data_IF_811334571263
#
_entry.id   IF_811334571263
#
_cell.length_a   1.000
_cell.length_b   1.000
_cell.length_c   1.000
_cell.angle_alpha   90.00
_cell.angle_beta   90.00
_cell.angle_gamma   90.00
#
_symmetry.space_group_name_H-M   'P 1'
#
loop_
_entity.id
_entity.type
_entity.pdbx_description
1 polymer ?
#
# COMPACT_ATOMS: atom_id res chain seq x y z
N UNK A 1 16.01 -17.99 3.44
CA UNK A 1 16.37 -16.48 3.63
C UNK A 1 15.98 -15.68 2.86
N UNK A 2 16.06 -14.82 2.65
CA UNK A 2 14.81 -13.71 2.48
C UNK A 2 15.32 -13.92 1.47
N UNK A 3 14.48 -13.50 0.41
CA UNK A 3 13.68 -13.57 -1.26
C UNK A 3 14.60 -11.68 -1.54
N UNK A 4 14.05 -11.08 -0.94
CA UNK A 4 13.91 -9.99 -1.38
C UNK A 4 15.41 -9.28 -0.05
N UNK A 5 16.38 -8.21 -1.14
CA UNK A 5 17.82 -7.89 -0.38
C UNK A 5 17.56 -6.39 -0.88
N UNK A 6 18.08 -5.75 0.25
CA UNK A 6 18.19 -4.21 -0.41
C UNK A 6 19.96 -3.76 0.20
N UNK A 7 20.19 -2.53 -0.86
CA UNK A 7 21.46 -2.23 -0.32
C UNK A 7 21.15 -0.67 -0.16
N UNK A 8 21.40 0.15 0.94
CA UNK A 8 20.88 1.58 1.38
C UNK A 8 22.58 2.13 1.34
N UNK A 9 22.69 2.97 0.30
CA UNK A 9 23.63 3.23 0.14
C UNK A 9 23.99 4.92 0.16
N UNK A 10 25.34 5.50 0.60
CA UNK A 10 24.76 6.99 0.17
C UNK A 10 25.15 7.78 -1.00
N UNK A 11 25.92 7.07 -1.42
CA UNK A 11 26.29 7.24 -3.29
C UNK A 11 25.54 6.13 -4.07
N UNK A 12 24.96 6.94 -5.28
CA UNK A 12 24.58 6.24 -6.72
C UNK A 12 25.80 5.10 -6.50
N UNK A 13 25.09 4.36 -6.78
CA UNK A 13 26.17 2.50 -7.05
C UNK A 13 26.48 2.84 -8.83
N UNK A 14 27.60 2.99 -9.40
CA UNK A 14 27.92 3.10 -10.88
C UNK A 14 27.58 1.38 -11.56
N UNK A 15 27.36 1.78 -12.45
CA UNK A 15 26.60 0.15 -13.52
C UNK A 15 28.06 -0.39 -13.42
N UNK A 16 29.51 -0.37 -12.59
CA UNK A 16 30.40 -1.24 -12.14
C UNK A 16 30.42 -2.35 -11.38
N UNK A 17 29.35 -1.23 -10.34
CA UNK A 17 29.64 -1.40 -8.97
C UNK A 17 28.73 -2.73 -8.75
N UNK A 18 27.17 -2.24 -9.39
CA UNK A 18 26.35 -3.41 -9.78
C UNK A 18 26.43 -4.64 -10.44
N UNK A 19 27.57 -4.43 -11.90
CA UNK A 19 27.60 -5.69 -12.77
C UNK A 19 28.63 -6.60 -11.42
N UNK A 20 29.72 -5.64 -11.16
CA UNK A 20 30.42 -6.76 -9.85
C UNK A 20 30.06 -7.04 -8.71
N UNK A 21 28.98 -6.53 -8.51
CA UNK A 21 28.07 -6.91 -7.33
C UNK A 21 27.81 -8.38 -7.76
N UNK A 22 26.86 -8.33 -9.07
CA UNK A 22 26.24 -9.43 -9.79
C UNK A 22 26.66 -10.62 -9.85
N UNK A 23 28.21 -10.37 -10.83
CA UNK A 23 29.73 -11.72 -11.27
C UNK A 23 30.00 -12.30 -10.29
N UNK A 24 29.79 -11.78 -8.39
CA UNK A 24 30.14 -12.64 -7.23
C UNK A 24 29.35 -14.24 -7.62
N UNK A 25 28.55 -14.42 -8.92
CA UNK A 25 28.41 -15.77 -8.84
C UNK A 25 28.99 -16.76 -9.86
N UNK A 26 29.97 -16.16 -10.63
CA UNK A 26 31.16 -16.62 -11.34
C UNK A 26 31.54 -16.11 -13.34
N UNK A 27 32.31 -16.22 -13.77
CA UNK A 27 32.23 -15.22 -14.83
C UNK A 27 31.24 -16.41 -16.01
N UNK A 28 30.45 -17.43 -15.90
CA UNK A 28 29.81 -18.26 -16.49
C UNK A 28 28.60 -17.78 -16.68
N UNK A 29 28.01 -16.82 -15.58
CA UNK A 29 26.80 -16.36 -15.49
C UNK A 29 26.47 -15.07 -16.77
N UNK A 30 24.89 -15.17 -17.33
CA UNK A 30 24.62 -13.89 -18.41
C UNK A 30 23.46 -13.12 -17.11
N UNK A 31 24.45 -11.84 -17.94
CA UNK A 31 23.70 -10.87 -17.59
C UNK A 31 22.41 -10.00 -18.61
N UNK A 32 21.21 -9.97 -18.64
CA UNK A 32 20.21 -9.79 -19.18
C UNK A 32 19.27 -8.32 -18.51
N UNK A 33 18.74 -7.78 -19.48
CA UNK A 33 18.28 -6.79 -18.93
C UNK A 33 16.06 -6.97 -19.50
N UNK A 34 15.59 -6.21 -18.69
CA UNK A 34 14.01 -6.62 -18.57
C UNK A 34 13.05 -4.99 -18.16
N UNK A 35 12.24 -5.21 -18.43
CA UNK A 35 11.08 -4.29 -18.26
C UNK A 35 11.91 -2.72 -18.49
N UNK A 36 11.99 -2.41 -20.04
CA UNK A 36 12.17 -1.20 -20.91
C UNK A 36 13.95 -0.89 -20.16
N UNK A 37 14.96 -2.04 -19.50
CA UNK A 37 16.33 -1.55 -18.66
C UNK A 37 16.09 -1.42 -17.39
N UNK A 38 14.88 -1.16 -16.87
CA UNK A 38 14.93 -0.52 -15.67
C UNK A 38 15.13 -2.24 -14.44
N UNK A 39 15.31 -3.11 -15.26
CA UNK A 39 15.45 -4.26 -14.46
C UNK A 39 17.15 -5.04 -14.83
N UNK A 40 18.26 -5.17 -14.05
CA UNK A 40 19.46 -6.22 -14.35
C UNK A 40 19.23 -7.31 -13.89
N UNK A 41 19.23 -8.41 -14.84
CA UNK A 41 18.98 -10.14 -14.11
C UNK A 41 20.68 -10.70 -14.31
N UNK A 42 20.68 -11.58 -13.65
CA UNK A 42 21.82 -12.42 -13.62
C UNK A 42 21.15 -13.68 -13.66
N UNK A 43 21.63 -14.44 -15.05
CA UNK A 43 21.17 -15.91 -15.32
C UNK A 43 22.05 -17.11 -15.19
N UNK A 44 21.05 -18.00 -14.96
CA UNK A 44 22.11 -19.21 -15.35
C UNK A 44 22.49 -19.34 -16.77
N UNK A 45 22.85 -20.65 -17.11
CA UNK A 45 23.52 -21.19 -18.49
C UNK A 45 22.56 -20.83 -19.79
N UNK A 46 21.05 -21.68 -19.13
CA UNK A 46 19.99 -21.70 -19.93
C UNK A 46 19.60 -19.89 -19.98
N UNK A 47 20.06 -18.91 -19.42
CA UNK A 47 19.34 -17.85 -19.82
C UNK A 47 18.28 -17.52 -18.63
N UNK A 48 17.93 -18.43 -17.49
CA UNK A 48 16.63 -18.44 -16.73
C UNK A 48 17.35 -17.56 -15.25
N UNK A 49 16.18 -16.24 -14.90
CA UNK A 49 17.11 -15.40 -14.23
C UNK A 49 17.29 -16.29 -12.55
N UNK A 50 18.64 -15.90 -11.96
CA UNK A 50 18.53 -16.33 -10.79
C UNK A 50 18.70 -15.32 -9.79
N UNK A 51 19.03 -13.86 -10.17
CA UNK A 51 18.71 -12.11 -9.03
C UNK A 51 18.13 -11.55 -10.37
N UNK A 52 17.16 -10.84 -9.67
CA UNK A 52 16.76 -8.99 -10.51
C UNK A 52 16.77 -8.54 -9.63
N UNK A 53 17.40 -7.32 -10.23
CA UNK A 53 18.07 -5.80 -9.82
C UNK A 53 17.36 -5.21 -10.04
N UNK A 54 16.44 -4.03 -9.41
CA UNK A 54 16.09 -2.91 -10.07
C UNK A 54 16.92 -1.92 -10.03
N UNK A 55 17.00 -1.03 -11.11
CA UNK A 55 17.60 0.22 -10.96
C UNK A 55 17.94 1.45 -9.92
N UNK A 56 18.52 1.67 -8.99
CA UNK A 56 18.98 2.65 -8.10
C UNK A 56 17.82 3.38 -7.90
N UNK A 57 16.96 3.41 -6.85
CA UNK A 57 16.03 4.69 -6.25
C UNK A 57 16.50 5.34 -5.34
N UNK A 58 16.39 6.44 -5.70
CA UNK A 58 17.35 7.71 -4.99
C UNK A 58 15.66 8.50 -4.00
N UNK A 59 15.75 7.89 -2.58
CA UNK A 59 15.05 8.19 -1.58
C UNK A 59 15.49 9.55 -0.98
N UNK A 60 14.58 10.31 -1.16
CA UNK A 60 15.11 11.59 -0.89
C UNK A 60 13.96 11.97 0.73
N UNK A 61 12.95 10.85 1.18
CA UNK A 61 11.79 10.98 1.96
C UNK A 61 12.50 10.48 3.42
N UNK A 62 12.37 11.08 4.53
CA UNK A 62 12.76 10.12 5.46
C UNK A 62 12.42 9.17 6.55
N UNK A 63 12.33 8.24 6.88
CA UNK A 63 11.66 6.93 7.82
C UNK A 63 11.00 6.15 6.88
N UNK A 64 11.49 6.17 5.81
CA UNK A 64 11.23 5.21 4.86
C UNK A 64 11.71 3.57 5.08
N UNK A 65 12.68 3.74 5.11
CA UNK A 65 14.19 2.53 5.81
C UNK A 65 13.28 2.21 6.66
N UNK A 66 13.17 2.36 7.83
CA UNK A 66 12.74 2.59 9.52
C UNK A 66 11.49 1.77 8.80
N UNK A 67 10.40 2.62 8.46
CA UNK A 67 8.78 1.86 7.98
C UNK A 67 8.95 0.92 7.17
N UNK A 68 10.20 0.53 6.37
CA UNK A 68 9.44 -0.63 5.68
C UNK A 68 10.17 -2.05 5.81
N UNK A 69 11.94 -1.25 6.34
CA UNK A 69 12.62 -2.57 6.82
C UNK A 69 13.38 -2.58 8.29
N UNK A 70 12.57 -1.84 8.85
CA UNK A 70 13.36 -1.84 10.68
C UNK A 70 14.90 -1.11 10.27
N UNK A 71 14.96 -0.66 9.05
CA UNK A 71 16.79 -0.46 9.21
C UNK A 71 17.07 0.76 9.20
N UNK A 72 18.21 1.01 9.93
CA UNK A 72 18.33 2.35 9.85
C UNK A 72 19.28 3.00 8.73
N UNK A 73 18.93 3.60 7.63
CA UNK A 73 19.62 4.36 6.50
C UNK A 73 20.59 5.05 7.02
N UNK A 74 21.22 5.36 5.57
CA UNK A 74 22.13 6.75 5.75
C UNK A 74 20.91 7.49 5.86
N UNK A 75 22.24 8.99 5.71
CA UNK A 75 21.14 10.42 6.10
C UNK A 75 20.37 10.77 4.77
N UNK A 76 19.46 11.43 4.45
CA UNK A 76 18.77 11.89 3.06
C UNK A 76 19.53 12.99 2.86
N UNK A 77 19.66 12.38 0.97
CA UNK A 77 19.00 11.64 0.01
C UNK A 77 19.96 10.29 0.22
N UNK A 78 20.08 9.20 0.07
CA UNK A 78 20.19 8.25 -0.07
C UNK A 78 19.73 7.36 -1.37
N UNK A 79 20.32 6.26 -1.74
CA UNK A 79 19.84 5.33 -2.79
C UNK A 79 19.35 3.68 -2.49
N UNK A 80 18.42 3.87 -2.83
CA UNK A 80 18.01 1.98 -2.27
C UNK A 80 17.88 1.38 -3.58
N UNK A 81 18.55 0.10 -3.49
CA UNK A 81 18.67 -0.97 -4.50
C UNK A 81 18.18 -2.17 -3.87
N UNK A 82 17.11 -2.84 -4.84
CA UNK A 82 16.48 -3.83 -4.14
C UNK A 82 17.03 -4.94 -5.46
N UNK A 83 17.18 -5.82 -5.05
CA UNK A 83 17.33 -7.17 -5.28
C UNK A 83 16.90 -8.59 -5.24
N UNK A 84 16.53 -9.24 -5.97
CA UNK A 84 15.17 -10.28 -5.88
C UNK A 84 15.59 -11.34 -6.39
N UNK A 85 15.84 -12.50 -5.33
CA UNK A 85 16.82 -14.17 -5.66
C UNK A 85 15.53 -14.98 -6.49
N UNK A 86 15.23 -15.80 -7.38
CA UNK A 86 14.60 -17.22 -7.89
C UNK A 86 14.21 -17.84 -6.29
N UNK A 87 12.72 -17.77 -6.08
CA UNK A 87 12.17 -18.80 -4.91
C UNK A 87 12.27 -20.08 -5.03
N UNK A 88 12.81 -20.69 -4.20
CA UNK A 88 13.02 -22.18 -4.64
C UNK A 88 14.77 -22.87 -4.97
N UNK A 89 15.48 -22.04 -5.13
CA UNK A 89 17.19 -21.89 -5.66
C UNK A 89 17.72 -21.41 -4.47
N UNK A 90 18.53 -22.14 -3.62
CA UNK A 90 19.23 -21.48 -2.30
C UNK A 90 20.27 -20.60 -2.48
N UNK A 91 20.83 -20.96 -3.88
CA UNK A 91 22.17 -20.51 -4.88
C UNK A 91 21.67 -18.95 -4.77
N UNK A 92 20.21 -18.75 -5.30
CA UNK A 92 20.18 -17.70 -6.02
C UNK A 92 19.92 -16.58 -4.30
N UNK A 93 19.06 -17.21 -3.94
CA UNK A 93 19.38 -16.32 -2.66
C UNK A 93 20.72 -15.96 -1.60
N UNK A 94 21.61 -16.97 -1.90
CA UNK A 94 22.95 -16.20 -1.15
C UNK A 94 23.77 -15.49 -2.35
N UNK A 95 23.38 -15.93 -3.84
CA UNK A 95 23.98 -15.11 -4.60
C UNK A 95 23.59 -13.44 -4.29
N UNK A 96 21.76 -13.20 -3.84
CA UNK A 96 21.12 -11.92 -3.80
C UNK A 96 22.03 -11.39 -2.34
N UNK A 97 21.89 -11.76 -1.44
CA UNK A 97 22.48 -11.35 -0.18
C UNK A 97 24.62 -11.16 -0.44
N UNK A 98 25.44 -11.89 -0.98
CA UNK A 98 26.28 -11.71 -1.77
C UNK A 98 26.42 -10.25 -2.46
N UNK A 99 25.35 -9.87 -3.72
CA UNK A 99 25.15 -8.88 -4.50
C UNK A 99 25.11 -7.66 -3.51
N UNK A 100 23.87 -7.77 -2.53
CA UNK A 100 24.02 -6.34 -1.55
C UNK A 100 24.72 -6.41 -0.98
N UNK A 101 25.42 -7.49 -0.19
CA UNK A 101 26.86 -6.72 0.55
C UNK A 101 27.91 -6.36 0.06
N UNK A 102 27.69 -6.65 -1.12
CA UNK A 102 29.13 -6.00 -1.87
C UNK A 102 29.22 -4.84 -2.71
N UNK A 103 27.69 -4.46 -3.04
CA UNK A 103 26.98 -2.96 -3.35
C UNK A 103 27.29 -2.35 -2.25
N UNK A 104 26.85 -2.35 -1.14
CA UNK A 104 26.93 -1.83 0.23
C UNK A 104 28.52 -1.32 0.62
N UNK A 105 29.15 -2.10 0.84
CA UNK A 105 30.87 -2.15 0.93
C UNK A 105 31.43 -1.42 -0.24
N UNK A 106 30.99 -1.19 -1.58
CA UNK A 106 31.54 -0.74 -2.28
C UNK A 106 30.94 0.77 -2.50
N UNK A 107 29.76 0.91 -2.29
CA UNK A 107 29.23 2.63 -1.98
C UNK A 107 29.14 2.76 -1.00
N UNK A 108 29.73 2.48 0.53
CA UNK A 108 29.56 3.09 1.79
C UNK A 108 27.59 2.87 2.19
N UNK A 109 27.38 2.08 2.18
CA UNK A 109 26.41 1.58 2.80
C UNK A 109 25.89 0.51 3.75
N UNK A 110 24.77 0.06 3.42
CA UNK A 110 24.53 -1.00 4.56
C UNK A 110 23.49 -1.94 3.26
N UNK A 111 23.21 -3.41 3.76
CA UNK A 111 22.81 -4.48 3.53
C UNK A 111 21.48 -4.67 4.70
N UNK A 112 20.58 -5.01 4.01
CA UNK A 112 19.00 -5.48 4.43
C UNK A 112 18.63 -6.63 4.07
N UNK A 113 18.22 -8.02 4.40
CA UNK A 113 18.80 -8.03 5.72
C UNK A 113 20.04 -8.12 6.53
N UNK A 114 19.93 -7.88 7.66
CA UNK A 114 21.63 -7.71 8.28
C UNK A 114 22.42 -8.67 7.97
N UNK A 115 21.78 -10.00 7.81
CA UNK A 115 22.53 -10.98 7.84
C UNK A 115 23.17 -11.49 6.34
N UNK A 116 22.40 -10.45 5.58
CA UNK A 116 22.81 -10.65 4.09
C UNK A 116 24.13 -10.12 4.04
N UNK A 117 24.68 -9.07 4.73
CA UNK A 117 25.65 -7.97 4.65
C UNK A 117 26.73 -8.80 5.24
N UNK A 118 26.88 -9.52 5.95
CA UNK A 118 27.85 -10.99 5.97
C UNK A 118 29.20 -11.68 5.46
N UNK A 119 28.41 -11.76 4.20
CA UNK A 119 29.33 -12.83 3.20
C UNK A 119 29.37 -11.59 2.12
N UNK A 120 30.69 -11.52 1.69
CA UNK A 120 31.04 -11.43 0.40
C UNK A 120 31.81 -12.54 -0.60
N UNK A 121 32.03 -13.10 0.09
CA UNK A 121 32.35 -14.72 -0.68
C UNK A 121 31.99 -14.95 -1.85
N UNK A 122 32.76 -15.34 -3.27
CA UNK A 122 32.63 -15.30 -4.19
C UNK A 122 31.22 -17.15 -4.14
N UNK A 123 30.39 -17.18 -4.22
CA UNK A 123 29.02 -17.72 -4.73
C UNK A 123 29.37 -18.68 -5.60
N UNK A 124 29.59 -20.02 -5.35
CA UNK A 124 30.03 -21.02 -6.17
C UNK A 124 28.52 -21.35 -6.49
N UNK A 125 28.03 -21.50 -7.87
CA UNK A 125 26.60 -22.04 -8.38
C UNK A 125 26.46 -22.67 -9.80
N UNK A 126 27.47 -23.17 -9.91
CA UNK A 126 28.07 -24.18 -10.95
C UNK A 126 27.02 -25.43 -10.93
N UNK A 127 26.45 -25.37 -12.33
CA UNK A 127 25.58 -26.37 -12.18
C UNK A 127 23.87 -26.21 -11.39
N UNK A 128 23.95 -25.12 -11.06
CA UNK A 128 22.73 -24.64 -11.11
C UNK A 128 21.66 -24.32 -11.73
N UNK A 129 20.15 -24.86 -12.24
CA UNK A 129 19.30 -25.02 -12.83
C UNK A 129 18.22 -24.90 -12.55
N UNK A 130 17.55 -23.36 -13.09
CA UNK A 130 16.20 -23.05 -12.63
C UNK A 130 14.76 -24.02 -13.27
N UNK A 131 13.66 -24.15 -12.54
CA UNK A 131 13.03 -24.48 -13.49
C UNK A 131 12.25 -23.63 -14.68
N UNK A 132 11.46 -23.82 -15.75
CA UNK A 132 11.32 -23.35 -16.56
C UNK A 132 10.56 -22.03 -16.69
N UNK A 133 10.72 -20.76 -16.31
CA UNK A 133 10.24 -19.75 -16.16
C UNK A 133 9.05 -19.26 -17.28
N UNK A 134 7.46 -19.62 -17.06
CA UNK A 134 6.58 -19.14 -18.04
C UNK A 134 7.02 -17.58 -18.76
N UNK A 135 7.01 -17.42 -19.79
CA UNK A 135 7.44 -16.30 -20.51
C UNK A 135 6.91 -14.87 -20.26
N UNK A 136 5.38 -14.89 -19.38
CA UNK A 136 5.24 -14.02 -18.98
C UNK A 136 5.11 -13.62 -17.63
N UNK A 137 6.27 -14.16 -16.80
CA UNK A 137 6.24 -14.41 -15.15
C UNK A 137 6.94 -13.11 -15.30
N UNK A 138 6.60 -11.75 -14.46
CA UNK A 138 7.45 -10.82 -14.16
C UNK A 138 8.16 -11.01 -12.83
N UNK A 139 9.73 -10.07 -13.18
CA UNK A 139 10.56 -10.67 -11.82
C UNK A 139 9.49 -10.91 -10.18
N UNK A 140 8.92 -10.37 -9.90
CA UNK A 140 8.40 -10.63 -8.80
C UNK A 140 7.20 -11.59 -8.27
N UNK A 141 6.80 -12.52 -9.62
CA UNK A 141 6.32 -14.03 -9.61
C UNK A 141 6.98 -15.35 -9.80
N UNK A 142 6.30 -15.71 -8.38
CA UNK A 142 7.38 -16.94 -8.26
C UNK A 142 6.19 -18.31 -8.64
N UNK A 143 5.23 -18.16 -8.42
CA UNK A 143 4.43 -19.23 -8.95
C UNK A 143 3.68 -18.82 -9.84
N UNK A 144 3.15 -19.33 -10.84
CA UNK A 144 2.21 -18.80 -11.82
C UNK A 144 0.85 -19.95 -12.24
N UNK A 145 -0.20 -20.11 -12.20
CA UNK A 145 -1.28 -20.86 -12.11
C UNK A 145 -2.03 -20.02 -13.58
N UNK A 146 -2.91 -20.67 -14.07
CA UNK A 146 -4.18 -20.42 -15.24
C UNK A 146 -4.93 -19.48 -14.22
N UNK A 147 -4.59 -19.00 -12.59
CA UNK A 147 -6.15 -18.69 -12.13
C UNK A 147 -5.62 -17.30 -11.62
N UNK A 148 -4.25 -17.73 -10.84
CA UNK A 148 -3.31 -16.92 -9.89
C UNK A 148 -1.92 -16.92 -9.84
N UNK A 149 -1.36 -15.27 -9.92
CA UNK A 149 0.08 -15.71 -9.80
C UNK A 149 0.38 -14.95 -8.34
N UNK A 150 0.79 -16.10 -7.60
CA UNK A 150 1.78 -16.03 -6.60
C UNK A 150 2.86 -15.07 -6.54
N UNK A 151 3.11 -14.44 -5.11
CA UNK A 151 3.92 -13.63 -4.79
C UNK A 151 4.93 -14.16 -3.43
N UNK A 152 5.95 -14.63 -3.33
CA UNK A 152 6.28 -14.65 -2.06
C UNK A 152 7.00 -13.85 -1.07
N UNK A 153 6.48 -13.22 -0.63
CA UNK A 153 7.36 -12.62 0.39
C UNK A 153 8.14 -12.65 2.00
N UNK A 154 8.96 -12.23 1.98
CA UNK A 154 9.73 -12.52 3.60
C UNK A 154 10.23 -10.94 4.32
N UNK A 155 9.49 -10.01 3.71
CA UNK A 155 9.35 -8.64 4.17
C UNK A 155 9.05 -8.46 5.56
N UNK A 156 9.36 -7.50 6.99
CA UNK A 156 8.89 -7.30 7.51
C UNK A 156 7.47 -6.18 7.49
N UNK A 157 7.43 -5.90 6.39
CA UNK A 157 6.62 -5.10 5.42
C UNK A 157 6.36 -5.55 3.82
N UNK A 158 5.20 -6.16 3.84
CA UNK A 158 5.10 -5.72 2.15
C UNK A 158 4.75 -4.48 1.92
N UNK A 159 4.99 -3.86 1.01
CA UNK A 159 4.70 -2.72 0.28
C UNK A 159 4.70 -2.60 -1.17
N UNK A 160 3.88 -1.33 -1.35
CA UNK A 160 3.69 -1.42 -2.53
C UNK A 160 4.72 -1.37 -3.95
N UNK A 161 5.58 -2.23 -3.74
CA UNK A 161 6.91 -1.44 -4.41
C UNK A 161 5.98 -1.58 -5.88
N UNK A 162 7.30 -0.79 -6.91
CA UNK A 162 7.61 -0.75 -8.19
C UNK A 162 7.27 -2.69 -9.03
N UNK A 163 7.63 -3.27 -8.52
CA UNK A 163 7.30 -4.95 -8.70
C UNK A 163 6.09 -5.54 -8.28
N UNK A 164 5.83 -4.91 -7.42
CA UNK A 164 4.15 -5.82 -7.26
C UNK A 164 3.57 -4.16 -7.81
N UNK A 165 3.34 -3.55 -8.02
CA UNK A 165 2.40 -2.89 -8.80
C UNK A 165 2.56 -3.46 -10.23
N UNK A 166 3.88 -4.03 -10.80
CA UNK A 166 3.56 -4.47 -12.19
C UNK A 166 3.29 -5.36 -11.52
N UNK A 167 3.05 -6.47 -10.83
CA UNK A 167 2.72 -7.99 -11.01
C UNK A 167 1.21 -7.57 -10.58
N UNK A 168 0.33 -6.88 -9.97
CA UNK A 168 -0.70 -6.58 -9.77
C UNK A 168 -1.51 -6.31 -11.20
N UNK A 169 -0.86 -5.15 -12.02
CA UNK A 169 -1.11 -4.87 -13.47
C UNK A 169 -1.22 -6.34 -14.24
N UNK A 170 -0.11 -6.82 -14.29
CA UNK A 170 -0.01 -7.70 -15.20
C UNK A 170 -0.95 -9.26 -15.10
N UNK A 171 -1.37 -9.62 -13.75
CA UNK A 171 -2.15 -10.15 -13.44
C UNK A 171 -3.77 -10.12 -13.53
N UNK A 172 -4.10 -8.57 -13.47
CA UNK A 172 -5.48 -8.26 -13.96
C UNK A 172 -5.42 -8.32 -15.36
N UNK A 173 -4.07 -7.95 -16.14
CA UNK A 173 -4.26 -7.47 -17.74
C UNK A 173 -4.64 -9.45 -17.95
N UNK A 174 -3.99 -10.01 -17.29
CA UNK A 174 -4.06 -11.64 -17.52
C UNK A 174 -5.51 -12.11 -17.02
N UNK A 175 -6.74 -11.76 -16.48
CA UNK A 175 -7.50 -11.91 -15.68
C UNK A 175 -6.93 -13.05 -14.87
N UNK A 176 -6.32 -12.67 -13.91
CA UNK A 176 -5.45 -13.73 -12.47
C UNK A 176 -5.82 -12.75 -11.66
N UNK A 177 -5.94 -13.35 -10.14
CA UNK A 177 -5.80 -12.57 -9.41
C UNK A 177 -4.13 -13.49 -8.70
N UNK A 178 -4.21 -11.92 -8.01
CA UNK A 178 -2.41 -11.90 -7.15
C UNK A 178 -3.27 -12.29 -5.80
N UNK A 179 -1.70 -13.77 -5.53
CA UNK A 179 -1.94 -13.89 -4.11
C UNK A 179 -0.34 -13.71 -3.65
N UNK A 180 -0.67 -12.76 -2.24
CA UNK A 180 0.61 -13.26 -1.70
C UNK A 180 0.87 -13.56 -0.38
N UNK A 181 2.33 -14.42 -0.63
CA UNK A 181 2.09 -15.17 0.94
C UNK A 181 3.41 -14.46 1.49
N UNK A 182 3.36 -14.54 3.02
CA UNK A 182 3.83 -13.78 3.90
C UNK A 182 4.12 -15.14 5.52
N UNK A 183 5.31 -15.05 5.89
CA UNK A 183 5.38 -15.71 7.32
C UNK A 183 4.34 -14.62 8.18
N UNK A 184 4.20 -14.97 9.29
CA UNK A 184 3.31 -14.39 10.42
C UNK A 184 3.52 -13.49 10.93
N UNK A 185 5.37 -12.77 11.31
CA UNK A 185 5.63 -11.56 11.56
C UNK A 185 5.69 -10.53 10.61
N UNK A 186 5.07 -10.54 9.65
CA UNK A 186 5.29 -9.80 8.48
C UNK A 186 3.82 -8.77 8.39
N UNK A 187 3.49 -7.58 8.31
CA UNK A 187 2.96 -6.68 8.22
C UNK A 187 2.35 -6.25 6.84
N UNK A 188 1.40 -5.72 6.63
CA UNK A 188 0.92 -5.13 5.30
C UNK A 188 0.84 -3.36 4.97
N UNK A 189 1.16 -2.76 4.55
CA UNK A 189 1.31 -1.67 4.09
C UNK A 189 -0.17 -1.14 3.83
N UNK A 190 -0.39 -0.15 4.04
CA UNK A 190 -2.18 0.18 3.88
C UNK A 190 -2.13 0.41 1.97
N UNK A 191 -1.29 1.24 1.50
CA UNK A 191 -1.16 1.07 -0.10
C UNK A 191 -0.95 -0.10 -0.68
N UNK A 192 -0.86 -1.30 -0.21
CA UNK A 192 -1.33 -2.71 -0.73
C UNK A 192 -2.85 -2.78 -0.20
N UNK A 193 -2.99 -2.80 1.22
CA UNK A 193 -4.41 -3.19 1.21
C UNK A 193 -5.65 -2.21 0.72
N UNK A 194 -5.38 -1.04 0.22
CA UNK A 194 -5.99 -0.12 -0.79
C UNK A 194 -5.96 -0.51 -1.66
N UNK A 195 -5.06 -1.28 -2.63
CA UNK A 195 -5.20 -2.05 -4.12
C UNK A 195 -5.10 -3.27 -4.38
N UNK A 196 -5.22 -3.93 -2.93
CA UNK A 196 -5.70 -5.71 -3.31
C UNK A 196 -7.04 -5.63 -3.93
N UNK A 197 -7.00 -6.40 -5.52
CA UNK A 197 -8.03 -6.94 -6.02
C UNK A 197 -8.47 -7.79 -5.20
N UNK A 198 -10.06 -8.17 -5.51
CA UNK A 198 -11.07 -8.45 -5.44
C UNK A 198 -10.99 -10.31 -5.79
N UNK A 199 -11.38 -11.12 -5.38
CA UNK A 199 -11.24 -12.28 -5.66
C UNK A 199 -10.76 -12.88 -7.20
N UNK A 200 -10.11 -13.46 -7.61
CA UNK A 200 -9.12 -14.64 -6.37
C UNK A 200 -8.06 -13.92 -5.61
N UNK A 201 -7.52 -12.96 -5.52
CA UNK A 201 -6.45 -12.38 -5.02
C UNK A 201 -6.48 -12.10 -3.57
N UNK A 202 -5.30 -12.13 -2.75
CA UNK A 202 -5.41 -12.31 -1.16
C UNK A 202 -4.03 -12.19 -0.64
N UNK A 203 -3.95 -11.86 0.89
CA UNK A 203 -2.80 -12.13 1.68
C UNK A 203 -3.30 -13.19 2.14
N UNK A 204 -1.41 -13.90 2.11
CA UNK A 204 -1.53 -15.99 2.29
C UNK A 204 -1.05 -15.74 3.61
N UNK A 205 -1.59 -15.28 4.85
CA UNK A 205 -0.41 -16.24 5.47
C UNK A 205 0.19 -17.51 6.10
N UNK A 206 1.67 -17.90 5.92
CA UNK A 206 2.08 -18.94 6.20
C UNK A 206 2.02 -19.01 7.87
N UNK A 207 1.33 -20.10 8.62
CA UNK A 207 1.38 -20.01 9.92
C UNK A 207 1.91 -21.46 10.34
N UNK A 208 2.50 -22.08 11.51
CA UNK A 208 3.30 -23.26 11.67
C UNK A 208 2.24 -23.89 12.65
N UNK A 209 0.84 -23.31 13.00
CA UNK A 209 0.02 -23.74 13.78
C UNK A 209 -1.10 -23.91 12.95
N UNK A 210 -1.26 -23.38 11.87
CA UNK A 210 -2.88 -23.30 11.58
C UNK A 210 -2.34 -23.93 9.81
N UNK A 211 -1.38 -23.79 9.69
CA UNK A 211 -0.79 -24.15 7.76
C UNK A 211 -0.97 -22.87 7.00
N UNK A 212 -2.12 -22.15 6.59
CA UNK A 212 -1.95 -21.16 5.77
C UNK A 212 -3.56 -20.77 6.40
N UNK A 213 -3.74 -19.50 6.12
CA UNK A 213 -4.70 -18.18 6.44
C UNK A 213 -4.63 -17.37 5.49
N UNK A 214 -5.75 -16.75 5.24
CA UNK A 214 -6.12 -14.92 4.82
C UNK A 214 -5.69 -14.11 6.04
N UNK A 215 -4.83 -13.18 5.58
CA UNK A 215 -4.47 -12.33 7.23
C UNK A 215 -5.15 -11.01 7.08
N UNK A 216 -6.49 -11.58 6.03
CA UNK A 216 -7.48 -9.43 6.35
C UNK A 216 -8.46 -10.19 6.76
N UNK A 217 -9.16 -11.58 6.75
CA UNK A 217 -10.11 -12.23 6.95
C UNK A 217 -9.86 -13.46 7.99
N UNK A 218 -8.95 -13.70 8.67
CA UNK A 218 -8.61 -14.99 9.11
C UNK A 218 -8.65 -16.51 8.29
N UNK A 219 -9.32 -16.75 7.35
CA UNK A 219 -10.07 -17.49 6.64
C UNK A 219 -9.24 -18.76 6.39
N UNK A 220 -9.16 -19.91 6.87
CA UNK A 220 -8.28 -21.08 6.65
C UNK A 220 -8.40 -21.24 5.46
N UNK A 221 -6.98 -21.51 5.15
CA UNK A 221 -6.89 -21.84 3.34
C UNK A 221 -6.11 -23.02 2.96
N UNK A 222 -6.20 -23.62 1.98
CA UNK A 222 -5.64 -24.58 1.62
C UNK A 222 -5.33 -24.54 -0.24
N UNK A 223 -4.03 -24.84 -0.75
CA UNK A 223 -3.86 -24.72 -1.95
C UNK A 223 -4.62 -26.00 -2.77
N UNK A 224 -5.50 -25.09 -3.85
CA UNK A 224 -6.80 -26.39 -4.16
C UNK A 224 -6.57 -25.65 -5.95
N UNK A 225 -6.82 -26.70 -6.94
CA UNK A 225 -6.76 -26.00 -8.24
C UNK A 225 -6.10 -24.73 -8.84
N UNK A 226 -5.02 -25.01 -7.87
CA UNK A 226 -3.94 -24.23 -8.26
C UNK A 226 -4.31 -22.77 -7.97
N UNK A 227 -4.13 -22.82 -6.46
CA UNK A 227 -4.41 -21.71 -5.87
C UNK A 227 -5.12 -21.70 -4.14
N UNK A 228 -4.71 -20.86 -3.63
CA UNK A 228 -5.26 -20.72 -1.99
C UNK A 228 -6.01 -20.43 -2.24
N UNK A 229 -7.85 -21.51 -1.68
CA UNK A 229 -9.02 -20.91 -1.26
C UNK A 229 -9.16 -21.97 -0.29
N UNK A 230 -10.30 -20.74 0.17
CA UNK A 230 -11.01 -21.13 1.79
C UNK A 230 -11.50 -22.57 1.97
N UNK A 231 -11.14 -23.09 3.09
CA UNK A 231 -11.98 -24.50 3.33
C UNK A 231 -13.25 -24.29 3.39
N UNK A 232 -13.94 -24.94 2.53
CA UNK A 232 -15.44 -25.26 3.30
C UNK A 232 -15.75 -26.31 4.15
N UNK A 233 -16.47 -26.07 5.40
CA UNK A 233 -16.76 -27.07 5.89
C UNK A 233 -17.42 -28.39 5.39
N UNK A 234 -17.70 -29.45 5.85
CA UNK A 234 -18.53 -30.31 4.74
C UNK A 234 -20.00 -30.23 5.49
N UNK A 235 -20.25 -29.24 5.73
CA UNK A 235 -22.06 -29.22 6.45
C UNK A 235 -22.47 -27.67 5.90
N UNK A 236 -20.92 -26.96 5.22
CA UNK A 236 -21.48 -25.81 4.49
C UNK A 236 -22.49 -25.76 3.57
N UNK A 237 -23.02 -24.37 3.48
CA UNK A 237 -24.36 -23.69 2.89
C UNK A 237 -24.07 -22.86 2.18
N UNK A 238 -24.50 -22.54 0.97
CA UNK A 238 -24.97 -21.35 0.28
C UNK A 238 -24.58 -19.99 1.19
N UNK A 239 -25.29 -19.88 1.82
CA UNK A 239 -25.61 -18.88 2.96
C UNK A 239 -24.92 -19.30 4.15
N UNK A 240 -24.18 -20.19 4.58
CA UNK A 240 -23.26 -20.52 5.88
C UNK A 240 -22.32 -21.33 5.08
N UNK A 241 -21.50 -20.35 4.88
CA UNK A 241 -20.49 -21.44 4.50
C UNK A 241 -19.15 -22.05 5.38
N UNK A 242 -19.25 -21.47 6.44
CA UNK A 242 -18.64 -22.05 7.78
C UNK A 242 -17.31 -22.18 8.14
N UNK A 243 -16.68 -21.12 7.37
CA UNK A 243 -15.12 -21.27 6.90
C UNK A 243 -14.43 -21.09 8.12
N UNK A 244 -13.40 -21.90 8.47
CA UNK A 244 -13.09 -22.30 9.85
C UNK A 244 -11.85 -20.74 9.99
N UNK A 245 -12.05 -20.53 10.89
CA UNK A 245 -10.62 -18.66 10.92
C UNK A 245 -10.26 -19.17 11.93
N UNK A 246 -8.72 -19.32 11.39
CA UNK A 246 -7.13 -19.42 12.18
C UNK A 246 -7.24 -18.95 13.73
N UNK A 247 -6.52 -19.62 14.61
CA UNK A 247 -6.71 -19.20 15.97
C UNK A 247 -5.79 -18.62 16.32
N UNK A 248 -4.71 -17.99 15.21
CA UNK A 248 -3.67 -17.03 15.16
C UNK A 248 -4.37 -15.93 14.80
N UNK A 249 -5.42 -15.48 14.38
CA UNK A 249 -5.90 -14.73 13.34
C UNK A 249 -6.80 -13.83 14.63
N UNK A 250 -7.55 -14.77 15.79
CA UNK A 250 -8.03 -14.24 17.15
C UNK A 250 -7.69 -13.50 17.87
N UNK A 251 -6.29 -13.73 18.44
CA UNK A 251 -5.20 -13.17 19.12
C UNK A 251 -5.34 -11.57 19.11
N UNK A 252 -6.05 -11.06 19.55
CA UNK A 252 -6.78 -9.99 19.81
C UNK A 252 -5.30 -9.11 21.05
N UNK A 253 -4.78 -8.42 20.36
CA UNK A 253 -3.73 -7.63 21.17
C UNK A 253 -4.71 -6.08 21.75
N UNK A 254 -4.76 -5.78 22.64
CA UNK A 254 -5.51 -4.45 23.33
C UNK A 254 -4.39 -3.56 23.10
N UNK A 255 -4.86 -2.44 22.24
CA UNK A 255 -4.40 -0.81 21.61
C UNK A 255 -4.61 0.15 22.42
N UNK A 256 -4.28 1.16 23.08
CA UNK A 256 -4.72 1.99 23.51
C UNK A 256 -4.47 3.39 22.19
N UNK A 257 -3.96 2.28 21.53
CA UNK A 257 -3.40 3.73 19.91
C UNK A 257 -4.78 3.66 19.04
N UNK A 258 -4.92 4.95 18.11
CA UNK A 258 -5.66 5.37 17.32
C UNK A 258 -5.48 5.57 15.78
N UNK A 259 -5.90 5.25 15.24
CA UNK A 259 -6.00 5.91 13.60
C UNK A 259 -6.88 6.63 13.39
N UNK A 260 -7.02 7.93 12.76
CA UNK A 260 -8.00 8.28 11.90
C UNK A 260 -8.03 8.10 10.81
N UNK A 261 -9.02 7.24 10.39
CA UNK A 261 -9.02 7.53 8.96
C UNK A 261 -10.07 8.41 8.03
N UNK A 262 -9.25 9.05 6.69
CA UNK A 262 -10.63 10.04 5.88
C UNK A 262 -9.96 9.49 4.39
N UNK A 263 -11.38 9.50 4.35
CA UNK A 263 -12.01 9.09 2.76
C UNK A 263 -12.38 10.32 2.07
N UNK A 264 -11.93 11.12 0.99
CA UNK A 264 -12.61 12.15 0.12
C UNK A 264 -12.79 12.27 -1.17
N UNK A 265 -13.39 12.30 -1.62
CA UNK A 265 -13.36 12.54 -3.12
C UNK A 265 -13.72 14.24 -3.70
N UNK A 266 -13.13 14.63 -4.62
CA UNK A 266 -12.98 15.72 -5.30
C UNK A 266 -13.00 16.05 -7.02
N UNK A 267 -13.97 16.84 -7.04
CA UNK A 267 -14.09 16.87 -8.91
C UNK A 267 -13.74 17.98 -9.19
N UNK A 268 -12.69 18.03 -9.55
CA UNK A 268 -12.16 19.41 -10.60
C UNK A 268 -12.42 19.88 -11.83
N UNK A 269 -12.57 21.04 -12.21
CA UNK A 269 -12.72 21.22 -13.53
C UNK A 269 -11.29 21.02 -14.36
N UNK A 270 -11.28 20.44 -15.25
CA UNK A 270 -10.50 19.93 -16.24
C UNK A 270 -9.36 21.53 -16.95
N UNK A 271 -9.50 22.23 -16.27
CA UNK A 271 -8.19 23.55 -16.91
C UNK A 271 -7.16 23.44 -17.11
N UNK A 272 -6.26 24.29 -17.45
CA UNK A 272 -4.83 24.15 -17.64
C UNK A 272 -3.67 24.87 -16.75
N UNK A 273 -4.16 25.36 -15.75
CA UNK A 273 -4.18 25.98 -14.34
C UNK A 273 -4.32 25.09 -13.13
N UNK A 274 -5.02 23.64 -13.12
CA UNK A 274 -5.49 22.30 -12.51
C UNK A 274 -4.13 21.80 -11.75
N UNK A 275 -4.04 22.33 -9.83
CA UNK A 275 -2.97 21.69 -9.39
C UNK A 275 -3.63 20.79 -8.66
N UNK A 276 -3.09 19.55 -8.87
CA UNK A 276 -3.54 18.43 -7.79
C UNK A 276 -3.05 18.03 -6.50
N UNK A 277 -3.64 17.44 -5.63
CA UNK A 277 -2.73 17.49 -4.17
C UNK A 277 -3.18 17.98 -3.27
N UNK A 278 -3.48 19.59 -4.04
CA UNK A 278 -3.91 20.63 -2.84
C UNK A 278 -5.58 20.08 -1.54
N UNK A 279 -6.26 19.60 -2.27
CA UNK A 279 -7.25 18.94 -1.07
C UNK A 279 -6.38 18.14 0.08
N UNK A 280 -5.52 17.35 -0.69
CA UNK A 280 -4.51 16.36 0.37
C UNK A 280 -3.88 17.54 1.34
N UNK A 281 -3.32 18.23 0.78
CA UNK A 281 -2.16 18.80 1.70
C UNK A 281 -2.80 19.70 2.36
N UNK A 282 -4.40 20.50 2.37
CA UNK A 282 -5.19 21.37 3.23
C UNK A 282 -5.75 20.30 3.91
N UNK A 283 -5.98 19.12 3.90
CA UNK A 283 -6.53 17.68 5.01
C UNK A 283 -5.16 17.83 5.98
N UNK A 284 -3.92 17.23 5.64
CA UNK A 284 -2.57 17.09 6.21
C UNK A 284 -2.37 18.26 7.02
N UNK A 285 -2.18 19.60 6.11
CA UNK A 285 -1.75 20.57 7.48
C UNK A 285 -2.92 21.15 8.62
N UNK A 286 -4.17 20.79 8.34
CA UNK A 286 -5.35 21.13 9.47
C UNK A 286 -5.17 20.20 10.82
N UNK A 287 -5.27 18.68 10.25
CA UNK A 287 -5.27 17.78 11.34
C UNK A 287 -3.40 17.34 11.72
N UNK A 288 -2.43 17.92 10.81
CA UNK A 288 -1.21 17.27 11.63
C UNK A 288 -0.17 19.29 11.61
N UNK A 289 -0.81 20.09 11.74
CA UNK A 289 0.23 21.35 11.07
C UNK A 289 1.31 21.93 10.29
N UNK A 290 1.60 20.27 9.35
CA UNK A 290 2.40 20.18 8.37
C UNK A 290 1.92 19.53 7.44
N UNK A 291 2.81 19.86 5.91
CA UNK A 291 2.45 19.26 4.83
C UNK A 291 2.66 17.78 4.94
N UNK A 292 2.25 16.53 3.62
CA UNK A 292 3.17 15.64 3.97
C UNK A 292 4.28 15.60 3.56
N UNK A 293 5.46 14.64 3.95
CA UNK A 293 6.43 14.79 4.35
C UNK A 293 6.91 14.07 2.17
N UNK A 294 6.69 13.38 1.95
CA UNK A 294 6.69 12.77 0.68
C UNK A 294 5.58 11.91 -0.01
N UNK A 295 6.18 11.76 -1.38
CA UNK A 295 5.10 10.97 -2.30
C UNK A 295 6.21 10.46 -3.05
N UNK A 296 4.98 9.00 -3.95
CA UNK A 296 6.30 8.41 -4.65
C UNK A 296 4.54 7.64 -6.17
N UNK A 297 5.29 7.28 -6.83
CA UNK A 297 4.31 5.77 -7.41
C UNK A 297 4.36 4.55 -7.12
N UNK A 298 4.94 4.24 -5.71
CA UNK A 298 5.20 3.03 -5.19
C UNK A 298 6.15 3.42 -4.35
N UNK A 299 6.60 2.27 -3.10
CA UNK A 299 6.69 2.47 -1.88
C UNK A 299 8.53 1.62 -2.32
N UNK A 300 9.40 2.75 -1.61
CA UNK A 300 9.12 4.03 -0.58
C UNK A 300 9.10 5.13 -1.15
N UNK A 301 8.33 5.52 -0.56
CA UNK A 301 7.66 6.94 -1.41
C UNK A 301 9.56 8.11 -1.35
N UNK A 302 9.50 8.11 -2.64
CA UNK A 302 11.29 8.44 -2.81
C UNK A 302 11.27 9.96 -3.25
N UNK A 303 10.23 11.02 -3.77
CA UNK A 303 10.22 12.22 -3.61
C UNK A 303 9.43 13.26 -2.71
N UNK A 304 10.24 14.31 -2.64
CA UNK A 304 9.59 15.34 -1.23
C UNK A 304 8.13 15.98 -1.72
N UNK A 305 7.43 16.24 -1.06
CA UNK A 305 6.05 16.55 -1.46
C UNK A 305 6.35 17.85 -2.36
N UNK A 306 5.04 17.42 -3.35
CA UNK A 306 5.14 18.56 -4.25
C UNK A 306 4.19 17.91 -5.48
N UNK A 307 2.86 19.12 -4.67
CA UNK A 307 1.59 19.43 -5.80
C UNK A 307 1.87 19.53 -7.07
N UNK A 308 2.95 20.40 -7.51
CA UNK A 308 3.10 20.45 -8.89
C UNK A 308 3.99 19.51 -9.88
N UNK A 309 4.41 18.61 -9.40
CA UNK A 309 5.28 17.36 -9.65
C UNK A 309 4.61 16.27 -9.60
N UNK A 310 3.48 16.06 -8.68
CA UNK A 310 2.61 15.27 -8.74
C UNK A 310 1.48 15.25 -10.03
N UNK A 311 1.25 16.90 -9.73
CA UNK A 311 0.03 17.21 -11.22
C UNK A 311 1.01 16.70 -12.51
N UNK A 312 1.77 17.28 -12.43
CA UNK A 312 2.67 16.86 -13.92
C UNK A 312 2.64 15.34 -14.66
N UNK A 313 3.16 14.10 -13.34
CA UNK A 313 3.02 13.11 -13.27
C UNK A 313 1.76 12.46 -14.03
N UNK A 314 0.70 12.88 -13.18
CA UNK A 314 -1.00 12.74 -12.98
C UNK A 314 -1.48 13.19 -15.32
N UNK A 315 -0.85 14.26 -15.52
CA UNK A 315 -1.33 14.77 -16.66
C UNK A 315 -0.31 14.09 -17.80
N UNK A 316 0.82 13.84 -17.82
CA UNK A 316 1.97 13.28 -18.60
C UNK A 316 1.20 12.19 -19.00
N UNK A 317 0.18 11.12 -18.05
CA UNK A 317 -0.85 9.86 -17.98
C UNK A 317 -1.83 9.99 -18.11
N UNK A 318 -2.37 10.88 -18.60
CA UNK A 318 -3.92 11.71 -18.90
C UNK A 318 -4.01 10.87 -20.30
N UNK A 319 -5.17 10.13 -20.90
CA UNK A 319 -6.42 9.79 -19.91
C UNK A 319 -6.39 8.62 -19.23
N UNK A 320 -5.22 7.99 -19.11
CA UNK A 320 -5.37 7.02 -17.95
C UNK A 320 -4.92 7.73 -16.69
N UNK A 321 -5.52 6.59 -15.55
CA UNK A 321 -5.58 6.93 -14.29
C UNK A 321 -4.10 6.40 -13.46
N UNK A 322 -3.87 7.60 -12.35
CA UNK A 322 -2.76 7.80 -11.91
C UNK A 322 -2.58 7.76 -10.61
N UNK A 323 -1.94 6.64 -9.97
CA UNK A 323 -2.28 6.37 -8.54
C UNK A 323 -0.63 6.67 -7.48
N UNK A 324 -0.32 7.19 -6.35
CA UNK A 324 0.29 7.50 -5.57
C UNK A 324 0.23 7.43 -4.17
N UNK A 325 1.38 7.11 -4.20
CA UNK A 325 1.43 6.79 -2.18
C UNK A 325 1.88 8.23 -1.65
N UNK A 326 1.17 8.77 -0.43
CA UNK A 326 2.10 9.66 -0.39
C UNK A 326 2.15 9.44 1.44
N UNK A 327 3.50 10.07 2.11
CA UNK A 327 3.79 9.64 3.66
C UNK A 327 4.07 11.17 4.79
N UNK A 328 3.71 10.79 5.67
CA UNK A 328 3.86 11.92 7.14
C UNK A 328 5.67 11.65 7.10
N UNK A 329 5.69 12.50 8.01
CA UNK A 329 6.99 12.19 8.79
C UNK A 329 7.63 11.06 9.56
N UNK A 330 8.44 10.69 10.31
CA UNK A 330 8.35 9.68 11.22
C UNK A 330 7.47 10.11 12.48
N UNK A 331 8.06 11.41 12.85
CA UNK A 331 7.27 11.95 13.98
C UNK A 331 5.20 11.71 13.97
N UNK A 332 4.88 12.36 12.87
CA UNK A 332 3.15 12.08 12.34
C UNK A 332 3.52 10.88 11.55
N UNK A 333 3.03 9.45 11.62
CA UNK A 333 3.18 8.73 10.93
C UNK A 333 1.53 9.19 10.42
N UNK A 334 1.70 8.69 8.98
CA UNK A 334 0.56 9.22 7.75
C UNK A 334 0.94 8.82 6.93
N UNK A 335 -0.03 7.99 6.03
CA UNK A 335 -0.33 7.32 4.58
C UNK A 335 -1.37 7.99 3.87
N UNK A 336 -1.64 8.47 2.87
CA UNK A 336 -2.47 8.55 1.83
C UNK A 336 -2.05 7.47 0.55
N UNK A 337 -2.93 6.97 -0.16
CA UNK A 337 -3.33 6.67 -1.37
C UNK A 337 -4.39 7.65 -2.03
N UNK A 338 -3.73 8.55 -3.35
CA UNK A 338 -4.26 9.46 -4.17
C UNK A 338 -4.57 8.52 -5.30
N UNK A 339 -5.44 8.52 -6.21
CA UNK A 339 -5.94 8.02 -7.45
C UNK A 339 -6.54 9.26 -8.01
N UNK A 340 -5.83 9.06 -9.02
CA UNK A 340 -6.52 10.69 -10.06
C UNK A 340 -7.52 9.93 -11.64
N UNK A 341 -8.51 10.30 -11.68
CA UNK A 341 -9.26 10.02 -13.07
C UNK A 341 -9.48 10.82 -13.85
N UNK A 342 -9.69 10.90 -14.92
CA UNK A 342 -10.14 12.21 -16.04
C UNK A 342 -11.67 11.31 -16.20
N UNK A 343 -12.77 12.20 -15.50
CA UNK A 343 -14.06 11.50 -15.60
C UNK A 343 -14.93 12.65 -17.12
N UNK A 344 -16.21 12.43 -17.27
CA UNK A 344 -17.09 13.43 -17.53
C UNK A 344 -17.32 14.86 -16.73
N UNK A 345 -17.08 14.43 -15.61
CA UNK A 345 -17.58 15.70 -14.69
C UNK A 345 -15.74 16.66 -14.61
N UNK A 346 -15.36 16.00 -14.78
CA UNK A 346 -13.66 16.67 -14.36
C UNK A 346 -12.39 15.81 -14.39
N UNK A 347 -11.39 16.18 -13.59
CA UNK A 347 -10.58 15.41 -13.08
C UNK A 347 -11.14 15.61 -11.37
N UNK A 348 -11.16 13.97 -11.46
CA UNK A 348 -11.13 13.07 -9.73
C UNK A 348 -9.82 12.89 -9.32
N UNK A 349 -10.08 12.98 -8.20
CA UNK A 349 -8.88 12.80 -6.93
C UNK A 349 -9.97 12.40 -5.88
N UNK A 350 -9.53 10.92 -5.64
CA UNK A 350 -9.96 10.10 -4.58
C UNK A 350 -8.53 9.98 -3.63
N UNK A 351 -9.10 10.09 -2.68
CA UNK A 351 -7.82 10.02 -1.51
C UNK A 351 -8.63 8.98 -0.26
N UNK A 352 -7.47 8.24 0.07
CA UNK A 352 -7.53 7.23 1.49
C UNK A 352 -6.50 7.75 2.27
N UNK A 353 -6.26 8.74 3.14
CA UNK A 353 -5.66 8.99 4.13
C UNK A 353 -5.85 7.86 5.35
N UNK A 354 -4.94 8.11 6.16
CA UNK A 354 -4.63 7.62 7.63
C UNK A 354 -3.75 8.34 8.34
N UNK A 355 -3.84 8.81 9.19
CA UNK A 355 -3.14 9.41 10.64
C UNK A 355 -3.31 8.59 11.53
N UNK A 356 -1.89 8.33 12.27
CA UNK A 356 -1.26 7.51 13.13
C UNK A 356 -1.05 8.10 14.72
N UNK A 357 -1.67 7.99 15.84
CA UNK A 357 -1.74 8.46 17.04
C UNK A 357 -1.62 7.27 18.20
N UNK A 358 -0.64 7.53 19.11
CA UNK A 358 0.34 6.79 19.86
C UNK A 358 -0.94 6.63 21.24
N UNK A 359 -0.79 5.90 22.39
CA UNK A 359 -1.62 5.77 23.96
C UNK A 359 -1.83 7.20 24.44
N UNK A 360 -0.77 7.69 24.35
CA UNK A 360 -0.85 9.56 24.65
C UNK A 360 -0.86 10.41 23.90
N UNK A 361 -1.48 10.23 23.06
CA UNK A 361 -1.94 11.17 21.64
C UNK A 361 -3.55 11.40 20.89
N UNK A 362 -3.96 12.45 21.56
CA UNK A 362 -5.60 12.62 21.33
C UNK A 362 -5.67 13.44 19.94
N UNK A 363 -6.37 12.47 18.93
CA UNK A 363 -6.30 12.77 17.06
C UNK A 363 -7.43 14.22 17.47
N UNK A 364 -6.94 14.88 16.65
CA UNK A 364 -8.20 16.36 16.64
C UNK A 364 -9.37 16.42 15.77
N UNK A 365 -9.90 16.11 16.68
CA UNK A 365 -11.69 15.55 15.88
C UNK A 365 -12.52 16.94 15.63
N UNK A 366 -11.98 17.63 16.91
CA UNK A 366 -12.57 19.01 17.09
C UNK A 366 -12.13 20.02 15.51
N UNK A 367 -11.04 19.36 14.89
CA UNK A 367 -10.67 20.26 13.69
C UNK A 367 -11.26 19.81 12.26
N UNK A 368 -12.28 18.68 12.46
CA UNK A 368 -12.90 18.00 11.47
C UNK A 368 -13.86 19.00 10.75
N UNK A 369 -14.89 19.31 11.33
CA UNK A 369 -15.58 20.42 10.91
C UNK A 369 -14.89 21.80 9.75
N UNK A 370 -13.96 22.19 10.44
CA UNK A 370 -13.02 23.06 9.83
C UNK A 370 -12.39 22.67 8.67
N UNK A 371 -11.80 21.43 8.82
CA UNK A 371 -10.75 20.34 7.80
C UNK A 371 -11.79 20.03 6.45
N UNK A 372 -13.27 20.02 6.88
CA UNK A 372 -14.49 19.92 6.19
C UNK A 372 -15.23 20.94 5.02
N UNK A 373 -15.00 22.21 6.03
CA UNK A 373 -15.23 23.50 5.35
C UNK A 373 -14.25 23.85 4.24
N UNK A 374 -13.01 23.90 4.85
CA UNK A 374 -12.09 24.06 4.01
C UNK A 374 -12.00 23.42 2.34
N UNK A 375 -12.28 21.83 2.57
CA UNK A 375 -12.39 20.91 1.57
C UNK A 375 -13.37 21.47 0.60
N UNK A 376 -14.85 21.85 1.05
CA UNK A 376 -15.86 22.41 0.55
C UNK A 376 -15.68 23.84 -0.20
N UNK A 377 -15.40 24.79 0.32
CA UNK A 377 -15.07 26.17 -0.05
C UNK A 377 -13.44 26.08 -0.97
N UNK A 378 -12.49 25.05 -1.23
CA UNK A 378 -11.49 25.57 -1.68
C UNK A 378 -11.07 24.24 -2.86
N UNK A 379 -11.67 23.09 -2.99
CA UNK A 379 -11.38 21.96 -3.35
C UNK A 379 -12.53 21.55 -3.55
N UNK A 380 -13.78 21.52 -4.18
CA UNK A 380 -14.88 21.47 -4.44
C UNK A 380 -14.88 19.61 -3.91
N UNK A 381 -15.26 19.72 -2.83
CA UNK A 381 -15.32 18.22 -2.16
C UNK A 381 -16.89 17.43 -2.54
N UNK A 382 -16.42 16.31 -2.60
CA UNK A 382 -17.88 15.41 -3.49
C UNK A 382 -18.58 15.17 -2.63
N UNK A 383 -17.68 14.14 -1.36
CA UNK A 383 -18.33 13.49 -0.50
C UNK A 383 -16.77 13.49 0.94
N UNK A 384 -16.86 13.39 1.78
CA UNK A 384 -16.02 12.76 2.71
C UNK A 384 -16.50 12.00 4.16
N UNK A 385 -15.78 10.44 4.57
CA UNK A 385 -16.21 9.77 5.49
C UNK A 385 -14.70 9.82 6.59
N UNK A 386 -15.00 9.71 7.75
CA UNK A 386 -14.19 10.37 8.89
C UNK A 386 -14.33 9.31 9.51
N UNK A 387 -13.56 8.08 9.59
CA UNK A 387 -13.30 7.07 11.12
C UNK A 387 -12.40 7.12 11.95
N UNK A 388 -12.71 5.97 13.18
CA UNK A 388 -11.65 6.29 14.14
C UNK A 388 -11.51 4.83 14.54
N UNK A 389 -10.26 4.39 14.55
CA UNK A 389 -9.93 2.98 14.60
C UNK A 389 -9.04 2.85 15.90
N UNK A 390 -9.44 1.85 16.73
CA UNK A 390 -8.28 1.04 17.17
C UNK A 390 -7.65 0.19 16.89
N UNK A 391 -6.03 0.92 16.52
CA UNK A 391 -5.37 0.18 15.01
C UNK A 391 -4.04 0.89 15.40
N UNK A 392 -2.94 0.48 15.58
CA UNK A 392 -1.69 0.37 15.56
C UNK A 392 -1.10 2.39 15.02
N UNK A 393 -0.21 2.67 15.61
CA UNK A 393 0.23 4.28 15.35
C UNK A 393 1.23 3.85 14.18
N UNK A 394 2.24 3.00 13.76
CA UNK A 394 2.55 3.51 12.64
C UNK A 394 1.67 2.63 11.39
N UNK A 395 0.02 2.83 11.38
CA UNK A 395 -0.53 2.57 10.25
C UNK A 395 -0.30 0.79 9.74
N UNK A 396 0.67 0.13 10.36
CA UNK A 396 0.80 -1.15 9.21
C UNK A 396 0.24 -1.98 9.72
N UNK A 397 -0.77 -2.93 8.88
CA UNK A 397 -1.96 -3.60 8.86
C UNK A 397 -1.10 -5.23 9.70
N UNK A 398 -1.76 -5.72 10.73
CA UNK A 398 -1.17 -7.01 10.83
C UNK A 398 -1.88 -8.18 10.60
N UNK A 399 -1.26 -9.26 10.39
CA UNK A 399 -2.11 -10.76 9.83
C UNK A 399 -3.29 -10.94 11.14
N UNK A 400 -4.01 -10.25 12.09
CA UNK A 400 -4.85 -10.62 12.69
C UNK A 400 -5.48 -9.91 12.92
N UNK A 401 -7.09 -9.72 13.94
CA UNK A 401 -7.87 -9.35 13.64
C UNK A 401 -7.85 -7.94 14.25
N UNK A 402 -8.23 -7.42 13.54
CA UNK A 402 -8.40 -5.62 13.72
C UNK A 402 -9.71 -5.08 13.93
N UNK A 403 -9.80 -4.33 14.49
CA UNK A 403 -11.78 -3.88 14.76
C UNK A 403 -11.69 -3.10 13.61
N UNK A 404 -13.18 -2.78 12.83
CA UNK A 404 -13.27 -1.72 11.68
C UNK A 404 -13.25 -0.54 12.53
N UNK A 405 -13.04 0.39 11.73
CA UNK A 405 -13.01 2.15 11.90
C UNK A 405 -14.69 2.63 12.33
N UNK A 406 -14.89 3.11 13.24
CA UNK A 406 -15.94 3.64 13.51
C UNK A 406 -16.51 4.91 13.15
N UNK A 407 -17.54 5.35 11.86
CA UNK A 407 -17.77 6.42 11.51
C UNK A 407 -17.84 7.42 12.43
N UNK A 408 -17.15 8.62 12.52
CA UNK A 408 -17.36 9.84 12.93
C UNK A 408 -17.87 10.96 12.68
N UNK A 409 -17.87 10.88 11.42
CA UNK A 409 -18.70 12.08 10.28
C UNK A 409 -18.61 11.27 8.69
N UNK A 410 -20.15 11.97 8.31
CA UNK A 410 -20.00 11.85 6.81
C UNK A 410 -20.38 13.65 6.25
N UNK A 411 -19.56 13.96 4.67
CA UNK A 411 -19.73 14.90 4.57
C UNK A 411 -20.11 15.16 3.29
N UNK A 412 -21.18 15.35 2.83
CA UNK A 412 -21.50 15.90 1.54
C UNK A 412 -21.14 17.08 0.67
N UNK A 413 -21.00 16.91 -0.39
CA UNK A 413 -20.41 18.30 -1.38
C UNK A 413 -21.61 19.15 -2.02
N UNK A 414 -21.32 20.32 -1.95
CA UNK A 414 -22.42 21.59 -2.74
C UNK A 414 -23.48 20.99 -3.62
N UNK A 415 -22.75 20.27 -4.61
CA UNK A 415 -23.17 19.82 -5.80
C UNK A 415 -23.77 18.40 -5.52
N UNK A 416 -24.00 17.70 -4.96
CA UNK A 416 -24.48 16.47 -4.63
C UNK A 416 -25.77 16.51 -3.38
N UNK A 417 -25.22 18.05 -2.91
CA UNK A 417 -26.67 18.68 -2.31
C UNK A 417 -27.71 19.34 -3.11
N UNK A 418 -27.05 19.82 -4.51
CA UNK A 418 -28.09 20.35 -4.76
C UNK A 418 -28.56 19.66 -6.29
N UNK A 419 -28.19 18.24 -6.24
CA UNK A 419 -28.66 17.30 -7.20
C UNK A 419 -30.07 16.71 -5.74
N UNK A 420 -30.08 16.81 -4.92
CA UNK A 420 -30.73 16.24 -3.55
C UNK A 420 -32.37 16.45 -4.23
N UNK A 421 -33.49 16.02 -4.20
CA UNK A 421 -34.59 16.11 -4.20
C UNK A 421 -34.98 16.84 -2.63
N UNK A 422 -35.91 17.69 -2.81
CA UNK A 422 -36.99 17.84 -1.51
C UNK A 422 -36.13 18.22 -0.17
N UNK A 423 -34.70 18.96 -0.02
CA UNK A 423 -34.13 19.27 1.50
C UNK A 423 -33.67 18.09 2.10
N UNK A 424 -33.91 16.98 1.37
CA UNK A 424 -33.60 15.58 1.83
C UNK A 424 -31.81 15.74 2.45
N UNK A 425 -30.99 16.35 2.20
CA UNK A 425 -29.73 16.35 2.66
C UNK A 425 -29.38 17.26 4.12
N UNK A 426 -30.59 17.97 4.24
CA UNK A 426 -30.88 18.73 5.42
C UNK A 426 -31.86 18.19 6.24
N UNK A 427 -32.83 17.54 5.55
CA UNK A 427 -34.05 16.76 6.65
C UNK A 427 -33.57 15.73 7.18
N UNK A 428 -32.48 15.04 8.00
CA UNK A 428 -31.82 13.49 8.19
C UNK A 428 -32.52 13.14 9.50
N UNK A 429 -32.94 11.60 8.99
CA UNK A 429 -33.25 10.76 10.56
C UNK A 429 -32.41 10.58 11.52
N UNK A 430 -31.35 11.26 11.66
CA UNK A 430 -30.40 11.62 12.81
C UNK A 430 -31.01 12.75 13.82
N UNK A 431 -30.57 12.18 15.07
CA UNK A 431 -30.96 13.12 16.25
C UNK A 431 -29.85 14.31 15.71
N UNK A 432 -28.19 14.49 15.86
CA UNK A 432 -27.70 15.73 15.24
C UNK A 432 -28.56 16.12 13.88
N UNK A 433 -28.32 17.40 13.80
CA UNK A 433 -29.06 18.29 12.89
C UNK A 433 -27.70 18.20 11.89
N UNK A 434 -27.51 18.06 10.41
CA UNK A 434 -26.37 18.07 9.73
C UNK A 434 -26.09 20.33 9.99
N UNK A 435 -24.66 19.85 9.92
CA UNK A 435 -24.25 21.44 10.25
C UNK A 435 -23.61 22.11 8.68
N UNK A 436 -24.21 23.15 7.99
CA UNK A 436 -24.06 23.64 6.79
C UNK A 436 -23.20 24.23 6.74
N UNK A 437 -22.42 23.82 5.65
CA UNK A 437 -21.01 23.81 5.24
C UNK A 437 -21.18 25.31 4.19
N UNK A 438 -19.99 25.75 3.89
CA UNK A 438 -20.04 26.81 2.31
C UNK A 438 -21.22 27.68 1.81
N UNK A 439 -21.07 28.52 1.42
CA UNK A 439 -22.04 29.65 0.85
C UNK A 439 -23.21 29.33 1.36
N UNK A 440 -24.55 30.02 1.54
CA UNK A 440 -26.06 30.09 1.56
C UNK A 440 -26.05 29.48 0.36
N UNK A 441 -26.18 30.15 -0.80
CA UNK A 441 -26.37 29.47 -2.21
C UNK A 441 -26.30 28.58 -2.38
N UNK A 442 -25.00 27.40 -2.03
CA UNK A 442 -24.59 26.37 -2.45
C UNK A 442 -24.11 25.09 -1.47
N UNK A 443 -25.09 25.48 -0.39
CA UNK A 443 -24.78 24.46 0.54
C UNK A 443 -24.00 23.37 0.64
N UNK A 444 -23.17 22.78 0.98
CA UNK A 444 -22.75 21.58 1.93
C UNK A 444 -23.38 21.10 3.25
N UNK A 445 -23.13 19.88 3.42
CA UNK A 445 -23.71 19.51 5.22
C UNK A 445 -22.30 18.15 5.26
N UNK A 446 -22.42 18.94 6.80
CA UNK A 446 -21.68 17.95 7.79
C UNK A 446 -22.71 17.44 8.26
N UNK A 447 -21.90 15.86 8.62
CA UNK A 447 -23.16 15.14 9.53
C UNK A 447 -22.16 14.64 10.50
N UNK A 448 -22.49 15.16 11.87
CA UNK A 448 -21.59 14.02 12.78
C UNK A 448 -22.56 12.98 12.98
N UNK A 449 -21.61 12.19 13.41
CA UNK A 449 -22.43 10.75 13.83
C UNK A 449 -21.64 10.85 15.29
N UNK A 450 -22.70 9.75 16.06
CA UNK A 450 -22.34 10.37 17.50
C UNK A 450 -21.73 9.14 17.85
N UNK A 451 -21.09 8.65 17.02
CA UNK A 451 -20.20 6.91 17.57
C UNK A 451 -19.65 7.18 18.79
N UNK A 452 -18.83 6.39 19.88
CA UNK A 452 -17.88 6.15 20.20
C UNK A 452 -17.11 5.26 19.21
N UNK A 453 -15.71 5.57 19.32
CA UNK A 453 -14.83 4.73 18.37
C UNK A 453 -14.41 3.18 18.98
N UNK A 454 -15.32 2.99 20.45
CA UNK A 454 -15.31 1.69 20.99
C UNK A 454 -16.44 1.09 20.57
N UNK A 455 -17.90 2.02 19.75
CA UNK A 455 -18.83 1.32 20.05
C UNK A 455 -19.24 1.15 17.99
N UNK A 456 -19.28 -0.08 17.81
CA UNK A 456 -19.73 -0.54 16.55
C UNK A 456 -21.24 -0.13 15.89
N UNK A 457 -22.27 0.54 16.95
CA UNK A 457 -23.15 1.20 16.50
C UNK A 457 -23.48 2.24 15.75
N UNK A 458 -22.36 2.78 15.76
CA UNK A 458 -21.71 4.30 14.76
C UNK A 458 -22.07 3.26 13.52
N UNK A 459 -21.95 2.31 12.63
CA UNK A 459 -22.54 1.86 11.49
C UNK A 459 -24.18 1.91 11.62
N UNK A 460 -24.35 1.53 12.01
CA UNK A 460 -25.77 1.45 11.91
C UNK A 460 -26.64 3.08 11.64
N UNK A 461 -26.18 3.85 12.25
CA UNK A 461 -26.58 5.43 12.45
C UNK A 461 -26.03 5.72 10.81
N UNK A 462 -24.83 5.46 10.36
CA UNK A 462 -24.26 6.22 9.13
C UNK A 462 -24.99 5.02 8.19
N UNK A 463 -25.20 3.86 8.13
CA UNK A 463 -26.23 3.06 6.81
C UNK A 463 -27.40 3.90 7.02
N UNK A 464 -28.52 4.15 8.31
CA UNK A 464 -29.15 4.70 8.06
C UNK A 464 -29.63 6.48 6.99
N UNK A 465 -28.49 7.30 7.70
CA UNK A 465 -28.20 7.93 7.19
C UNK A 465 -27.73 7.81 5.71
N UNK A 466 -26.80 7.16 5.13
CA UNK A 466 -26.68 6.42 3.40
C UNK A 466 -28.01 6.00 2.92
N UNK A 467 -29.06 5.53 3.64
CA UNK A 467 -30.32 5.07 2.88
C UNK A 467 -31.07 6.36 2.70
N UNK A 468 -31.45 7.00 3.69
CA UNK A 468 -31.94 8.21 4.05
C UNK A 468 -31.52 8.97 2.86
N UNK A 469 -30.18 9.38 1.98
CA UNK A 469 -29.61 9.62 1.00
C UNK A 469 -30.09 9.49 -0.05
N UNK A 470 -29.25 8.12 -0.22
CA UNK A 470 -29.65 7.31 -1.51
C UNK A 470 -31.64 7.77 -1.58
N UNK A 471 -32.55 7.74 -1.08
CA UNK A 471 -34.14 7.73 -1.23
C UNK A 471 -34.48 6.12 -1.05
N UNK A 472 -33.94 5.36 -0.43
CA UNK A 472 -33.74 3.52 0.33
C UNK A 472 -34.36 3.20 1.32
#
# INVERSE_FOLDING_TARGET
MTKDVIALTPKMPDPWAVLAGLLSGGPDKLVNTAGEGAVVQLCDEQGRPLVSVEAPLLVQVEGEAERLLGATPPRVPFWWTEARATTGVPDAERLAGTFAARLADLAGGTAWPPEAARSLGVVRSDGVSVAPTPAAAQPAVDVLTPNVAVVIMDRPVVAMTAWLSDAFRASAAAERGLQVVTPPGTLLSPAVLANMPEWPSRWVVQDEREGYYDGLSGAVLRWQEGMFATVVAEDATEEDPRTPVAASYKEVAETAERQLAITFRTIHPADDRLVLGGALETVWRELTGEPPAGWGTAEPANLPWSPGRLTDVAFARAPEPTWFVVVGSPERPGLATVRISRTKAGVEETVTLALGYGAGEEPPLDALPRTAEALVTRHRLQSMLVQLRKARRDLLVPPRFEGPGVPLAFVLGSEEVRAMPDDRARRTPLAEQPVRLGPKARPAYYYPLPGDPSDLSGWAVFERLMGHLKGS
#
